data_IF_936140211156
#
_entry.id   IF_936140211156
#
_cell.length_a   1.000
_cell.length_b   1.000
_cell.length_c   1.000
_cell.angle_alpha   90.00
_cell.angle_beta   90.00
_cell.angle_gamma   90.00
#
_symmetry.space_group_name_H-M   'P 1'
#
loop_
_entity.id
_entity.type
_entity.pdbx_description
1 polymer ?
#
# COMPACT_ATOMS: atom_id res chain seq x y z
N UNK A 1 -2.19 -18.42 -20.31
CA UNK A 1 -1.58 -17.18 -19.51
C UNK A 1 -2.91 -17.82 -18.15
N UNK A 2 -1.72 -17.72 -17.00
CA UNK A 2 -2.87 -18.00 -15.67
C UNK A 2 -2.80 -16.69 -14.82
N UNK A 3 -4.05 -16.20 -14.16
CA UNK A 3 -3.91 -14.68 -13.62
C UNK A 3 -3.11 -15.59 -11.64
N UNK A 4 -1.76 -14.74 -11.83
CA UNK A 4 -1.42 -14.89 -10.34
C UNK A 4 -0.88 -13.80 -9.78
N UNK A 5 -2.08 -12.51 -9.89
CA UNK A 5 -1.81 -11.84 -9.29
C UNK A 5 -1.07 -11.40 -7.30
N UNK A 6 -1.91 -12.44 -6.73
CA UNK A 6 -1.61 -13.00 -5.69
C UNK A 6 0.43 -13.02 -5.03
N UNK A 7 0.64 -13.26 -6.13
CA UNK A 7 2.35 -13.99 -6.29
C UNK A 7 3.34 -12.29 -6.03
N UNK A 8 2.53 -11.29 -6.72
CA UNK A 8 3.39 -10.51 -6.99
C UNK A 8 3.16 -9.11 -5.42
N UNK A 9 2.37 -9.73 -4.75
CA UNK A 9 2.30 -9.35 -3.72
C UNK A 9 3.10 -10.12 -2.01
N UNK A 10 2.36 -11.34 -2.51
CA UNK A 10 3.16 -12.43 -1.42
C UNK A 10 4.98 -12.88 -1.64
N UNK A 11 5.19 -12.40 -2.75
CA UNK A 11 6.20 -13.54 -3.28
C UNK A 11 6.48 -14.64 -3.43
N UNK A 12 5.09 -15.18 -3.52
CA UNK A 12 4.90 -16.73 -3.61
C UNK A 12 4.82 -17.19 -5.25
N UNK A 13 5.91 -18.06 -5.56
CA UNK A 13 5.27 -18.19 -6.72
C UNK A 13 5.74 -19.85 -7.01
N UNK A 14 5.57 -20.36 -6.29
CA UNK A 14 5.09 -21.76 -6.14
C UNK A 14 3.83 -21.99 -6.45
N UNK A 15 3.55 -23.23 -7.48
CA UNK A 15 1.94 -23.55 -7.11
C UNK A 15 1.00 -22.99 -6.84
N UNK A 16 1.28 -23.67 -5.06
CA UNK A 16 0.15 -22.99 -4.14
C UNK A 16 0.31 -21.47 -4.47
N UNK A 17 1.38 -20.76 -4.49
CA UNK A 17 0.94 -18.94 -4.35
C UNK A 17 0.84 -18.82 -5.73
N UNK A 18 0.45 -19.33 -6.55
CA UNK A 18 0.14 -18.61 -8.17
C UNK A 18 -1.28 -18.98 -7.78
N UNK A 19 -2.37 -17.81 -7.33
CA UNK A 19 -3.70 -17.99 -7.42
C UNK A 19 -4.23 -16.24 -7.64
N UNK A 20 -5.24 -16.48 -8.17
CA UNK A 20 -6.04 -15.25 -8.08
C UNK A 20 -7.17 -14.71 -6.67
N UNK A 21 -6.68 -14.74 -6.07
CA UNK A 21 -7.89 -14.56 -5.05
C UNK A 21 -6.87 -13.78 -3.62
N UNK A 22 -7.53 -12.82 -4.19
CA UNK A 22 -6.82 -11.12 -3.25
C UNK A 22 -8.11 -10.54 -2.36
N UNK A 23 -8.60 -11.35 -1.92
CA UNK A 23 -10.02 -10.85 -0.66
C UNK A 23 -9.55 -10.52 0.39
N UNK A 24 -8.43 -11.27 1.04
CA UNK A 24 -7.52 -11.04 2.34
C UNK A 24 -6.60 -10.24 2.30
N UNK A 25 -6.52 -9.59 1.19
CA UNK A 25 -5.38 -8.76 1.04
C UNK A 25 -5.97 -7.46 1.86
N UNK A 26 -4.86 -6.87 2.93
CA UNK A 26 -4.89 -5.62 3.13
C UNK A 26 -4.82 -4.57 2.20
N UNK A 27 -5.44 -3.56 2.70
CA UNK A 27 -5.46 -1.99 1.57
C UNK A 27 -3.89 -1.78 1.47
N UNK A 28 -2.61 -1.88 2.13
CA UNK A 28 -1.30 -1.58 1.73
C UNK A 28 -1.15 -2.85 0.42
N UNK A 29 -1.57 -4.07 0.35
CA UNK A 29 -0.96 -4.87 -0.21
C UNK A 29 -1.67 -4.86 -1.64
N UNK A 30 -2.95 -4.61 -1.12
CA UNK A 30 -4.01 -3.90 -2.53
C UNK A 30 -3.44 -3.08 -3.48
N UNK A 31 -3.00 -2.08 -2.68
CA UNK A 31 -1.86 -0.51 -3.15
C UNK A 31 -0.96 -1.05 -4.05
N UNK A 32 -0.21 -2.19 -3.45
CA UNK A 32 1.03 -2.74 -4.35
C UNK A 32 0.52 -3.31 -5.50
N UNK A 33 -0.38 -4.49 -5.79
CA UNK A 33 -1.35 -5.05 -6.75
C UNK A 33 -1.02 -3.96 -8.13
N UNK A 34 -1.76 -2.76 -7.56
CA UNK A 34 -2.52 -1.11 -8.33
C UNK A 34 -0.95 -1.18 -8.90
N UNK A 35 0.60 -0.63 -8.02
CA UNK A 35 1.62 -0.51 -8.17
C UNK A 35 2.08 -1.35 -9.49
N UNK A 36 1.88 -2.64 -9.42
CA UNK A 36 2.21 -3.52 -10.20
C UNK A 36 1.48 -3.63 -11.32
N UNK A 37 -0.22 -3.39 -11.65
CA UNK A 37 -0.75 -2.90 -12.53
C UNK A 37 -0.55 -1.82 -13.41
N UNK A 38 0.13 -0.62 -12.76
CA UNK A 38 0.52 0.53 -13.61
C UNK A 38 1.62 0.40 -14.34
N UNK A 39 2.90 -0.25 -13.41
CA UNK A 39 3.82 -0.27 -13.74
C UNK A 39 4.00 -1.49 -15.40
N UNK A 40 3.01 -2.53 -15.26
CA UNK A 40 2.72 -3.70 -16.42
C UNK A 40 2.31 -2.70 -17.46
N UNK A 41 0.93 -1.49 -17.11
CA UNK A 41 -0.06 -1.07 -18.50
C UNK A 41 1.44 0.26 -19.12
N UNK A 42 2.14 0.87 -18.38
CA UNK A 42 3.50 1.47 -18.85
C UNK A 42 4.29 1.29 -19.61
N UNK A 43 4.98 -0.27 -19.21
CA UNK A 43 6.20 -0.73 -19.95
C UNK A 43 5.86 -1.78 -20.69
N UNK A 44 4.70 -2.51 -21.15
CA UNK A 44 4.14 -3.54 -21.65
C UNK A 44 3.19 -3.51 -22.18
N UNK A 45 3.20 -3.99 -23.83
CA UNK A 45 1.74 -4.03 -24.44
C UNK A 45 0.55 -4.87 -24.47
N UNK A 46 -0.37 -3.85 -23.80
CA UNK A 46 -1.82 -4.77 -23.13
C UNK A 46 -2.11 -5.43 -24.53
N UNK A 47 -2.55 -6.44 -24.21
CA UNK A 47 -2.98 -7.92 -25.72
C UNK A 47 -4.44 -8.29 -25.30
N UNK A 48 -4.78 -8.11 -23.89
CA UNK A 48 -6.34 -8.89 -23.63
C UNK A 48 -5.96 -8.81 -22.26
N UNK A 49 -7.51 -9.60 -21.59
CA UNK A 49 -7.55 -9.49 -20.65
C UNK A 49 -7.63 -11.44 -20.33
N UNK A 50 -7.72 -11.76 -19.09
CA UNK A 50 -7.30 -12.80 -18.60
C UNK A 50 -9.06 -13.26 -17.88
N UNK A 51 -9.52 -14.12 -18.73
CA UNK A 51 -10.78 -14.51 -18.35
C UNK A 51 -10.71 -15.37 -16.61
N UNK A 52 -11.70 -15.04 -15.59
CA UNK A 52 -11.25 -15.50 -14.38
C UNK A 52 -11.99 -14.69 -13.69
N UNK A 53 -11.63 -14.65 -12.53
CA UNK A 53 -12.26 -14.20 -11.04
C UNK A 53 -12.37 -12.42 -11.34
N UNK A 54 -11.84 -12.13 -11.98
CA UNK A 54 -11.76 -10.79 -12.30
C UNK A 54 -12.35 -10.34 -13.44
N UNK A 55 -12.65 -11.00 -14.56
CA UNK A 55 -13.37 -11.20 -15.78
C UNK A 55 -14.02 -11.67 -16.15
N UNK A 56 -15.57 -11.75 -16.93
CA UNK A 56 -16.05 -13.05 -17.59
C UNK A 56 -15.86 -13.39 -18.63
N UNK A 57 -16.13 -14.40 -19.43
CA UNK A 57 -15.96 -15.01 -20.63
C UNK A 57 -16.93 -13.92 -21.52
N UNK A 58 -17.40 -12.80 -21.38
CA UNK A 58 -18.00 -12.07 -21.95
C UNK A 58 -16.93 -10.65 -22.37
N UNK A 59 -16.20 -10.84 -21.34
CA UNK A 59 -14.98 -9.84 -21.23
C UNK A 59 -15.27 -8.61 -19.86
N UNK A 60 -16.40 -8.98 -19.77
CA UNK A 60 -16.96 -8.03 -18.44
C UNK A 60 -16.52 -7.95 -17.13
N UNK A 61 -16.05 -6.53 -16.46
CA UNK A 61 -15.81 -7.08 -15.17
C UNK A 61 -16.77 -7.69 -14.20
N UNK A 62 -16.31 -8.89 -13.29
CA UNK A 62 -17.06 -9.18 -12.55
C UNK A 62 -17.20 -8.49 -10.96
N UNK A 63 -18.90 -8.44 -9.91
CA UNK A 63 -18.31 -7.89 -9.08
C UNK A 63 -16.84 -8.25 -8.09
N UNK A 64 -16.11 -9.13 -8.09
CA UNK A 64 -14.97 -9.09 -7.65
C UNK A 64 -13.92 -8.12 -7.86
N UNK A 65 -13.98 -7.84 -9.14
CA UNK A 65 -13.08 -6.79 -9.69
C UNK A 65 -13.66 -5.40 -8.81
N UNK A 66 -14.79 -5.22 -8.95
CA UNK A 66 -15.91 -3.86 -8.12
C UNK A 66 -15.34 -3.77 -6.73
N UNK A 67 -14.91 -4.94 -5.89
CA UNK A 67 -14.75 -5.00 -4.70
C UNK A 67 -13.14 -4.68 -4.60
N UNK A 68 -12.19 -5.29 -5.04
CA UNK A 68 -10.60 -5.32 -5.10
C UNK A 68 -10.61 -3.17 -5.04
N UNK A 69 -11.28 -2.40 -6.70
CA UNK A 69 -11.07 -1.28 -6.49
C UNK A 69 -12.27 -0.48 -6.24
N UNK A 70 -13.08 -0.68 -5.07
CA UNK A 70 -13.03 0.02 -4.12
C UNK A 70 -12.38 -0.39 -2.95
N UNK A 71 -11.53 -1.11 -2.60
CA UNK A 71 -10.61 -1.32 -1.87
C UNK A 71 -9.28 -1.04 -1.90
N UNK A 72 -9.11 -0.56 -3.09
CA UNK A 72 -7.85 0.67 -3.54
C UNK A 72 -8.45 1.68 -3.09
N UNK A 73 -9.34 2.20 -3.67
CA UNK A 73 -9.86 3.53 -3.33
C UNK A 73 -9.60 3.73 -1.95
N UNK A 74 -10.76 3.08 -1.33
CA UNK A 74 -10.21 3.28 0.50
C UNK A 74 -8.72 3.10 0.87
N UNK A 75 -7.96 2.34 -0.03
CA UNK A 75 -6.54 2.43 0.82
C UNK A 75 -5.84 3.47 0.21
N UNK A 76 -6.37 4.25 -0.85
CA UNK A 76 -5.68 5.67 -1.54
C UNK A 76 -5.93 6.52 -0.57
N UNK A 77 -7.41 7.00 0.04
CA UNK A 77 -7.44 7.76 0.71
C UNK A 77 -7.14 7.81 1.83
N UNK A 78 -7.46 6.17 2.68
CA UNK A 78 -6.42 6.06 4.06
C UNK A 78 -4.74 6.95 4.23
N UNK A 79 -4.27 6.46 2.84
CA UNK A 79 -3.13 6.83 2.99
C UNK A 79 -2.52 8.18 2.98
N UNK A 80 -3.37 8.71 2.12
CA UNK A 80 -3.59 10.48 1.79
C UNK A 80 -4.10 11.06 3.32
N UNK A 81 -4.85 10.47 4.11
CA UNK A 81 -5.51 10.71 5.35
C UNK A 81 -4.11 10.92 6.80
N UNK A 82 -3.67 9.71 6.29
CA UNK A 82 -2.25 9.43 7.52
C UNK A 82 -1.25 9.98 6.88
N UNK A 83 -0.52 10.56 5.37
CA UNK A 83 0.33 11.36 5.36
C UNK A 83 -0.20 12.77 5.83
N UNK A 84 -1.73 12.91 5.81
CA UNK A 84 -2.00 14.76 6.06
C UNK A 84 -1.65 14.81 7.98
N UNK A 85 -2.20 13.76 8.33
CA UNK A 85 -1.86 13.55 10.14
C UNK A 85 -0.44 13.16 10.27
N UNK A 86 0.42 13.08 9.48
CA UNK A 86 1.64 13.04 9.61
C UNK A 86 2.53 14.41 9.29
N UNK A 87 1.59 14.92 8.11
CA UNK A 87 2.18 16.73 8.22
C UNK A 87 1.87 17.78 9.65
N UNK A 88 0.18 17.37 10.23
CA UNK A 88 -0.15 18.06 10.84
C UNK A 88 0.59 17.56 12.11
N UNK A 89 0.82 16.17 12.81
CA UNK A 89 0.93 15.66 13.59
C UNK A 89 2.62 14.99 13.48
N UNK A 90 3.56 15.17 13.06
CA UNK A 90 5.01 14.47 13.03
C UNK A 90 5.51 14.19 13.98
N UNK A 91 5.89 12.90 14.41
CA UNK A 91 6.72 12.02 15.23
C UNK A 91 7.72 13.12 15.34
N UNK A 92 7.88 12.97 17.22
CA UNK A 92 9.19 13.65 17.43
C UNK A 92 10.81 12.36 17.08
N UNK A 93 11.80 13.25 17.21
CA UNK A 93 12.97 12.28 17.02
C UNK A 93 12.97 11.39 18.12
N UNK A 94 13.70 10.32 18.00
CA UNK A 94 13.95 9.15 19.08
C UNK A 94 15.04 8.75 18.73
N UNK A 95 16.26 8.56 19.75
CA UNK A 95 17.12 7.74 20.12
C UNK A 95 17.49 7.00 21.29
N UNK A 96 18.18 5.35 20.56
CA UNK A 96 18.12 4.75 21.98
C UNK A 96 19.91 4.20 21.52
N UNK A 97 20.21 4.01 23.11
CA UNK A 97 21.68 3.75 22.78
C UNK A 97 21.57 2.55 24.35
N UNK A 98 22.52 1.98 24.20
CA UNK A 98 22.77 0.46 24.88
C UNK A 98 23.56 1.74 26.54
N UNK A 99 24.45 2.54 26.25
CA UNK A 99 24.53 3.74 27.48
C UNK A 99 24.12 4.32 27.83
N UNK A 100 23.01 5.02 27.23
CA UNK A 100 22.38 6.18 27.50
C UNK A 100 20.54 6.04 27.85
N UNK A 101 20.26 5.04 27.38
CA UNK A 101 18.71 4.57 27.15
C UNK A 101 18.11 5.25 26.19
N UNK A 102 16.95 5.32 26.19
CA UNK A 102 16.00 6.16 24.76
C UNK A 102 16.03 7.05 25.36
N UNK A 103 15.90 8.60 24.62
CA UNK A 103 16.22 9.84 24.00
C UNK A 103 15.06 10.38 23.15
N UNK A 104 14.18 10.99 23.47
CA UNK A 104 13.49 11.90 22.80
C UNK A 104 13.13 13.10 22.85
N UNK A 105 12.85 13.70 21.37
CA UNK A 105 13.15 15.49 21.23
C UNK A 105 12.45 15.70 20.42
N UNK A 106 11.90 16.78 20.04
CA UNK A 106 11.33 17.87 18.98
C UNK A 106 12.27 18.77 18.68
N UNK A 107 12.24 18.80 17.29
CA UNK A 107 12.80 19.88 16.60
C UNK A 107 12.03 20.51 15.17
N UNK A 108 12.49 21.89 14.57
CA UNK A 108 11.88 21.33 13.20
C UNK A 108 12.34 21.20 12.50
N UNK A 109 12.95 20.39 12.53
CA UNK A 109 13.10 18.70 11.64
C UNK A 109 13.04 17.59 12.37
N UNK A 110 11.80 17.01 12.40
CA UNK A 110 11.12 15.70 12.91
C UNK A 110 10.37 14.88 12.33
N UNK A 111 10.20 13.41 12.01
CA UNK A 111 9.57 12.73 11.93
C UNK A 111 9.61 13.04 10.06
N UNK A 112 10.51 13.60 9.09
CA UNK A 112 10.70 13.16 8.28
C UNK A 112 9.83 14.67 7.68
N UNK A 113 9.50 15.53 8.56
CA UNK A 113 8.72 17.01 8.36
C UNK A 113 9.55 17.93 9.01
N UNK A 114 9.67 19.11 7.61
CA UNK A 114 10.52 20.50 8.10
C UNK A 114 9.32 21.71 8.25
N UNK A 115 9.63 22.39 9.48
CA UNK A 115 8.51 23.24 9.76
C UNK A 115 9.48 24.42 10.38
N UNK A 116 8.21 25.53 10.33
CA UNK A 116 9.04 26.75 11.07
C UNK A 116 9.09 26.98 12.76
N UNK A 117 8.84 25.45 13.55
CA UNK A 117 8.35 25.97 15.00
C UNK A 117 8.46 24.38 15.20
N UNK A 118 9.25 24.75 16.53
CA UNK A 118 9.86 23.17 17.95
C UNK A 118 8.59 22.54 18.03
N UNK A 119 8.30 21.28 18.14
CA UNK A 119 7.67 20.44 18.19
C UNK A 119 7.33 20.24 19.66
N UNK A 120 6.61 19.22 20.25
CA UNK A 120 5.93 18.89 21.79
C UNK A 120 6.14 17.07 21.47
N UNK A 121 6.25 16.81 22.29
CA UNK A 121 5.60 14.76 22.08
C UNK A 121 4.32 15.24 22.49
N UNK A 122 3.65 14.05 22.24
CA UNK A 122 2.22 13.90 21.71
C UNK A 122 1.84 12.97 22.64
N UNK A 123 0.44 12.65 23.67
CA UNK A 123 0.40 11.20 24.31
C UNK A 123 -1.17 10.96 22.84
N UNK A 124 -0.94 9.96 22.50
CA UNK A 124 -1.98 9.22 21.48
C UNK A 124 -2.84 8.54 22.77
#
# INVERSE_FOLDING_TARGET
GRDASRAFVTGDYSEAGLVDDVADLSFSEVLTLQNWLSFYEKNYKFVGRVTGKFYGEDGLPTPALSHVEAMISRGTEASRRALEEKQTFPPCNAEWSSRRGGRLWCSPESGGVSRGWVGVPRKL
#
